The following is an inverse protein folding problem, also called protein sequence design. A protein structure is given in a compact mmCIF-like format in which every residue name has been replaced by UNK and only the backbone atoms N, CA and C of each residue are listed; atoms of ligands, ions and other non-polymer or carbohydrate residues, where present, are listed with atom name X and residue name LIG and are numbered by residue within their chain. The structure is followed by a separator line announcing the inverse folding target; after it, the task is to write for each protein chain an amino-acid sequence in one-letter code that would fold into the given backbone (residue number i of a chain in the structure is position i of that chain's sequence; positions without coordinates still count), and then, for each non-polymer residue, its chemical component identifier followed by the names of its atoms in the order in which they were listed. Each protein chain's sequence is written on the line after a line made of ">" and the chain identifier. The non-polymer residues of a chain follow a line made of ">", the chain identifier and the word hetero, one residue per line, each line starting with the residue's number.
data_IF_784520153955
#
_entry.id   IF_784520153955
#
_cell.length_a   1.000
_cell.length_b   1.000
_cell.length_c   1.000
_cell.angle_alpha   90.00
_cell.angle_beta   90.00
_cell.angle_gamma   90.00
#
_symmetry.space_group_name_H-M   'P 1'
#
loop_
_entity.id
_entity.type
_entity.pdbx_description
1 polymer ?
#
# COMPACT_ATOMS: atom_id res chain seq x y z
N UNK A 1 -49.05 18.07 30.39
CA UNK A 1 -47.59 18.25 30.99
C UNK A 1 -46.64 17.24 30.56
N UNK A 2 -46.11 16.33 29.83
CA UNK A 2 -45.52 15.09 29.04
C UNK A 2 -45.60 15.35 27.18
N UNK A 3 -45.72 16.45 27.03
CA UNK A 3 -45.40 16.05 25.41
C UNK A 3 -44.28 16.31 25.04
N UNK A 4 -44.01 15.07 24.62
CA UNK A 4 -42.63 14.28 24.32
C UNK A 4 -43.00 14.03 22.83
N UNK A 5 -43.40 15.01 22.11
CA UNK A 5 -44.02 14.75 20.92
C UNK A 5 -42.38 15.95 20.25
N UNK A 6 -41.38 15.58 19.79
CA UNK A 6 -40.53 16.07 18.82
C UNK A 6 -39.32 15.33 18.04
N UNK A 7 -40.01 14.08 17.98
CA UNK A 7 -39.46 13.27 16.64
C UNK A 7 -40.13 12.21 16.35
N UNK A 8 -41.00 11.57 15.41
CA UNK A 8 -41.45 10.68 15.12
C UNK A 8 -40.66 9.44 14.66
N UNK A 9 -39.62 9.38 15.61
CA UNK A 9 -38.57 8.30 14.75
C UNK A 9 -37.47 8.14 15.71
N UNK A 10 -37.04 9.06 16.37
CA UNK A 10 -35.62 9.07 17.17
C UNK A 10 -36.30 9.15 18.79
N UNK A 11 -35.98 7.54 19.91
CA UNK A 11 -35.83 7.63 20.53
C UNK A 11 -35.21 8.96 21.60
N UNK A 12 -35.83 9.84 22.34
CA UNK A 12 -35.42 11.07 23.37
C UNK A 12 -34.56 9.96 24.00
N UNK A 13 -33.17 11.19 24.69
CA UNK A 13 -32.23 10.79 25.67
C UNK A 13 -32.82 9.65 26.81
N UNK A 14 -33.74 9.84 27.50
CA UNK A 14 -34.17 8.41 28.19
C UNK A 14 -35.25 7.07 27.52
N UNK A 15 -35.60 7.33 26.26
CA UNK A 15 -35.76 5.91 25.57
C UNK A 15 -34.99 5.26 25.51
N UNK A 16 -33.39 5.89 25.07
CA UNK A 16 -32.34 5.06 24.42
C UNK A 16 -31.75 4.69 25.74
N UNK A 17 -31.95 5.19 27.07
CA UNK A 17 -31.40 4.57 27.74
C UNK A 17 -32.09 3.36 28.05
N UNK A 18 -33.56 3.16 28.17
CA UNK A 18 -34.20 2.21 28.40
C UNK A 18 -33.98 1.03 27.73
N UNK A 19 -33.53 0.96 25.81
CA UNK A 19 -33.10 0.30 24.90
C UNK A 19 -31.63 -0.25 25.34
N UNK A 20 -30.49 0.96 25.97
CA UNK A 20 -29.33 0.67 26.56
C UNK A 20 -29.40 -0.46 27.79
N UNK A 21 -30.33 -0.17 28.75
CA UNK A 21 -30.49 -1.27 29.90
C UNK A 21 -31.39 -2.84 29.63
N UNK A 22 -32.20 -2.37 28.89
CA UNK A 22 -33.20 -3.83 27.80
C UNK A 22 -31.45 -4.65 26.96
N UNK A 23 -30.42 -4.37 26.59
CA UNK A 23 -28.93 -4.82 25.65
C UNK A 23 -28.50 -4.83 26.78
N UNK A 24 -27.99 -4.83 28.10
CA UNK A 24 -26.94 -4.86 28.95
C UNK A 24 -27.66 -5.95 29.77
N UNK A 25 -29.02 -6.45 29.92
CA UNK A 25 -29.20 -7.36 30.91
C UNK A 25 -29.63 -8.14 29.86
N UNK A 26 -29.63 -8.66 28.49
CA UNK A 26 -29.31 -9.84 27.84
C UNK A 26 -28.02 -10.15 27.15
N UNK A 27 -27.44 -8.93 27.18
CA UNK A 27 -26.11 -9.50 26.50
C UNK A 27 -25.01 -9.39 27.86
N UNK A 28 -25.06 -8.46 28.88
CA UNK A 28 -24.24 -8.31 30.21
C UNK A 28 -23.47 -6.98 29.92
N UNK A 29 -23.19 -6.10 30.86
CA UNK A 29 -22.50 -5.15 31.13
C UNK A 29 -20.79 -4.79 30.41
N UNK A 30 -20.69 -6.21 30.50
CA UNK A 30 -19.13 -6.59 30.38
C UNK A 30 -18.85 -7.03 28.70
N UNK A 31 -20.12 -7.19 27.91
CA UNK A 31 -20.21 -7.76 26.37
C UNK A 31 -19.72 -6.80 25.43
N UNK A 32 -20.59 -5.66 25.59
CA UNK A 32 -20.68 -4.87 24.80
C UNK A 32 -19.19 -4.17 24.84
N UNK A 33 -18.54 -3.51 26.21
CA UNK A 33 -17.35 -2.78 25.98
C UNK A 33 -16.21 -3.47 25.72
N UNK A 34 -16.41 -5.06 26.10
CA UNK A 34 -15.20 -6.13 25.74
C UNK A 34 -15.05 -6.35 24.25
N UNK A 35 -16.60 -6.34 23.33
CA UNK A 35 -16.10 -6.38 21.90
C UNK A 35 -16.05 -5.49 21.71
N UNK A 36 -16.37 -3.92 21.88
CA UNK A 36 -15.78 -2.65 21.35
C UNK A 36 -14.10 -2.47 21.15
N UNK A 37 -14.03 -2.79 22.22
CA UNK A 37 -12.17 -3.10 22.57
C UNK A 37 -11.97 -4.12 21.83
N UNK A 38 -11.67 -5.27 22.14
CA UNK A 38 -11.53 -6.13 20.69
C UNK A 38 -11.75 -5.57 19.36
N UNK A 39 -13.04 -5.15 18.75
CA UNK A 39 -12.73 -5.33 17.79
C UNK A 39 -12.09 -3.52 17.18
N UNK A 40 -12.04 -2.78 18.02
CA UNK A 40 -11.25 -1.13 18.03
C UNK A 40 -9.83 -1.59 17.84
N UNK A 41 -8.97 -2.73 18.68
CA UNK A 41 -7.73 -2.82 18.37
C UNK A 41 -8.10 -3.52 17.18
N UNK A 42 -8.03 -4.62 16.75
CA UNK A 42 -8.34 -5.07 15.10
C UNK A 42 -8.81 -4.19 13.83
N UNK A 43 -9.12 -3.56 13.98
CA UNK A 43 -9.18 -2.18 13.14
C UNK A 43 -8.42 -0.91 13.20
N UNK A 44 -8.22 -0.73 14.62
CA UNK A 44 -6.54 -0.20 14.87
C UNK A 44 -5.35 -0.60 13.93
N UNK A 45 -5.12 -2.13 14.51
CA UNK A 45 -4.01 -2.45 13.58
C UNK A 45 -4.19 -2.34 12.26
N UNK A 46 -5.59 -3.02 11.84
CA UNK A 46 -5.46 -2.94 10.62
C UNK A 46 -5.29 -1.67 9.67
N UNK A 47 -6.26 -0.73 10.04
CA UNK A 47 -5.45 1.15 9.70
C UNK A 47 -4.39 0.99 9.59
N UNK A 48 -3.08 0.66 10.83
CA UNK A 48 -1.70 0.93 10.38
C UNK A 48 -1.51 0.00 9.63
N UNK A 49 -1.34 -1.59 9.07
CA UNK A 49 -0.74 -2.01 7.99
C UNK A 49 -1.60 -1.71 6.57
N UNK A 50 -2.25 -1.11 6.97
CA UNK A 50 -2.50 -0.42 5.53
C UNK A 50 -2.04 0.61 5.13
N UNK A 51 -1.60 1.86 5.94
CA UNK A 51 -0.78 2.56 6.14
C UNK A 51 0.64 2.54 5.36
N UNK A 52 0.79 1.46 6.00
CA UNK A 52 2.10 0.75 5.84
C UNK A 52 2.62 0.30 4.48
N UNK A 53 1.18 -0.49 4.05
CA UNK A 53 1.25 -0.39 2.86
C UNK A 53 1.37 0.19 1.64
N UNK A 54 0.68 1.31 1.95
CA UNK A 54 0.47 2.57 1.32
C UNK A 54 1.99 3.43 0.73
N UNK A 55 2.49 3.52 2.10
CA UNK A 55 3.65 4.09 2.17
C UNK A 55 4.96 3.44 1.60
N UNK A 56 5.02 2.05 1.35
CA UNK A 56 5.76 1.10 0.32
C UNK A 56 5.65 1.15 -0.80
N UNK A 57 4.59 1.13 -1.06
CA UNK A 57 4.11 0.69 -2.30
C UNK A 57 3.86 2.85 -3.04
N UNK A 58 3.80 3.65 -2.54
CA UNK A 58 4.45 5.04 -2.59
C UNK A 58 6.15 4.92 -2.79
N UNK A 59 6.80 4.40 -1.92
CA UNK A 59 8.06 4.57 -1.91
C UNK A 59 8.71 3.56 -3.35
N UNK A 60 7.84 2.53 -3.63
CA UNK A 60 8.39 1.68 -4.76
C UNK A 60 7.73 2.40 -6.04
N UNK A 61 6.92 3.46 -6.20
CA UNK A 61 6.51 4.06 -7.77
C UNK A 61 7.47 5.72 -7.26
N UNK A 62 8.13 5.83 -6.49
CA UNK A 62 8.99 7.07 -6.48
C UNK A 62 10.59 6.43 -6.72
N UNK A 63 10.84 5.13 -6.98
CA UNK A 63 12.49 5.26 -7.40
C UNK A 63 12.27 4.09 -8.73
N UNK A 64 12.18 4.98 -9.69
CA UNK A 64 12.30 4.85 -11.04
C UNK A 64 14.01 4.82 -11.59
N UNK A 65 14.82 5.70 -10.89
CA UNK A 65 16.04 6.11 -11.29
C UNK A 65 17.37 6.17 -11.11
N UNK A 66 17.68 5.01 -10.12
CA UNK A 66 19.00 5.20 -9.62
C UNK A 66 19.45 3.71 -9.86
N UNK A 67 18.52 2.48 -10.72
CA UNK A 67 19.03 1.24 -11.34
C UNK A 67 19.26 1.44 -12.68
N UNK A 68 18.18 2.85 -13.57
CA UNK A 68 18.54 2.32 -14.96
C UNK A 68 19.54 3.43 -15.20
N UNK A 69 19.80 4.33 -14.56
CA UNK A 69 21.27 5.04 -14.59
C UNK A 69 22.95 4.05 -15.24
N UNK A 70 22.44 3.26 -14.22
CA UNK A 70 23.88 2.00 -13.83
C UNK A 70 24.17 0.83 -15.08
N UNK A 71 22.64 0.53 -15.05
CA UNK A 71 22.09 -0.59 -16.52
C UNK A 71 22.54 0.06 -17.87
N UNK A 72 21.88 1.22 -18.08
CA UNK A 72 22.31 1.59 -19.31
C UNK A 72 23.39 2.53 -19.65
N UNK A 73 24.54 2.49 -18.16
CA UNK A 73 25.77 2.87 -18.53
C UNK A 73 26.47 2.16 -19.37
N UNK A 74 26.34 0.85 -18.40
CA UNK A 74 27.07 -0.76 -18.40
C UNK A 74 26.76 -1.11 -20.14
N UNK A 75 25.18 -0.86 -19.94
CA UNK A 75 24.80 -1.43 -21.71
C UNK A 75 25.55 -0.96 -22.61
N UNK A 76 26.10 0.83 -22.98
CA UNK A 76 26.73 1.46 -23.62
C UNK A 76 27.98 1.16 -23.36
N UNK A 77 28.71 0.83 -22.72
CA UNK A 77 30.50 0.39 -22.13
C UNK A 77 30.15 -0.96 -23.41
N UNK A 78 29.31 -1.63 -23.08
CA UNK A 78 29.31 -2.77 -23.94
C UNK A 78 29.68 -3.02 -25.19
N UNK A 79 28.52 -1.84 -26.13
CA UNK A 79 28.49 -1.86 -27.32
C UNK A 79 29.39 -1.07 -27.86
N UNK A 80 29.79 -0.39 -27.38
CA UNK A 80 31.40 0.42 -27.59
C UNK A 80 32.11 -0.28 -27.98
N UNK A 81 32.66 -1.50 -27.03
CA UNK A 81 33.80 -2.44 -27.23
C UNK A 81 33.67 -3.80 -27.85
N UNK A 82 32.27 -4.09 -28.25
CA UNK A 82 31.68 -5.01 -29.80
C UNK A 82 32.03 -3.92 -30.94
N UNK A 83 31.81 -2.79 -31.27
CA UNK A 83 32.20 -1.88 -32.33
C UNK A 83 33.97 -1.73 -32.47
N UNK A 84 34.46 -1.76 -31.62
CA UNK A 84 36.42 -1.70 -31.96
C UNK A 84 36.58 -3.33 -32.61
N UNK A 85 35.85 -4.52 -31.69
CA UNK A 85 36.56 -5.44 -32.30
C UNK A 85 36.38 -5.87 -33.73
N UNK A 86 35.25 -5.08 -34.23
CA UNK A 86 35.11 -5.71 -35.84
C UNK A 86 35.51 -4.97 -36.54
N UNK A 87 36.28 -3.78 -36.01
CA UNK A 87 37.32 -3.01 -36.81
C UNK A 87 38.40 -3.73 -37.15
N UNK A 88 39.08 -4.41 -36.09
CA UNK A 88 40.22 -4.43 -36.80
C UNK A 88 40.20 -6.01 -37.31
N UNK A 89 39.03 -6.52 -37.95
CA UNK A 89 38.73 -7.62 -38.64
C UNK A 89 38.89 -7.65 -39.62
N UNK A 90 38.65 -6.69 -40.56
CA UNK A 90 38.32 -5.91 -41.65
C UNK A 90 39.74 -5.88 -42.46
N UNK A 91 41.14 -5.34 -41.72
CA UNK A 91 42.51 -5.70 -42.22
C UNK A 91 43.14 -6.36 -42.77
N UNK A 92 42.76 -7.55 -42.02
CA UNK A 92 43.35 -8.70 -42.50
C UNK A 92 43.44 -9.68 -43.95
N UNK A 93 41.88 -9.15 -44.62
CA UNK A 93 41.61 -10.03 -45.52
C UNK A 93 42.23 -9.59 -47.40
N UNK A 94 42.97 -8.31 -47.24
CA UNK A 94 43.66 -7.90 -48.39
C UNK A 94 44.63 -8.49 -49.22
N UNK A 95 45.43 -8.87 -48.27
CA UNK A 95 46.98 -9.26 -48.85
C UNK A 95 47.30 -10.81 -49.13
N UNK A 96 46.41 -11.42 -49.16
CA UNK A 96 46.80 -12.83 -49.86
C UNK A 96 45.39 -13.31 -50.80
N UNK A 97 45.68 -12.31 -52.05
CA UNK A 97 45.35 -12.52 -53.33
C UNK A 97 46.62 -12.79 -54.08
N UNK A 98 47.35 -12.47 -54.09
CA UNK A 98 48.70 -11.98 -54.84
C UNK A 98 49.99 -13.02 -54.41
N UNK A 99 49.34 -13.97 -54.69
CA UNK A 99 50.71 -15.25 -54.86
C UNK A 99 50.05 -16.91 -55.28
#
# INVERSE_FOLDING_TARGET
>A
MFDIILFPGLPGGPELLIVLFVLVLLFGANKIPKLARSTGQAMGEFQRGRQEIEEELKQMEKQPDEDDEEFEARKREKERELEETESESESESTSTSSS
#
